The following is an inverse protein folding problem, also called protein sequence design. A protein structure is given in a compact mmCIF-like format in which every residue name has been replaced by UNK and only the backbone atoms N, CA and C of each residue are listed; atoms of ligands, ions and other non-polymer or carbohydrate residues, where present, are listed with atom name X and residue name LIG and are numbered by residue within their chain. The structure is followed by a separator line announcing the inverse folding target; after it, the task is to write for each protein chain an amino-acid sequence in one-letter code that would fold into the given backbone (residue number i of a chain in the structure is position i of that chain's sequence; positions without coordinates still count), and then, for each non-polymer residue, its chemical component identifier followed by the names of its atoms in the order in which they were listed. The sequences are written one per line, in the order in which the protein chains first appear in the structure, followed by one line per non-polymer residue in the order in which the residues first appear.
data_IF_802057553228
#
_entry.id   IF_802057553228
#
_cell.length_a   1.000
_cell.length_b   1.000
_cell.length_c   1.000
_cell.angle_alpha   90.00
_cell.angle_beta   90.00
_cell.angle_gamma   90.00
#
_symmetry.space_group_name_H-M   'P 1'
#
loop_
_entity.id
_entity.type
_entity.pdbx_description
1 polymer ?
#
# COMPACT_ATOMS: atom_id res chain seq x y z
N UNK A 1 2.34 -3.66 -26.81
CA UNK A 1 3.47 -4.48 -26.64
C UNK A 1 3.02 -4.94 -25.40
N UNK A 2 2.23 -6.19 -25.00
CA UNK A 2 1.96 -6.99 -23.95
C UNK A 2 2.66 -7.45 -22.93
N UNK A 3 3.46 -7.10 -21.52
CA UNK A 3 4.24 -7.32 -20.86
C UNK A 3 4.20 -8.87 -20.49
N UNK A 4 5.50 -9.52 -20.39
CA UNK A 4 5.36 -11.03 -20.16
C UNK A 4 5.00 -10.98 -18.44
N UNK A 5 4.35 -11.64 -17.89
CA UNK A 5 4.79 -12.23 -16.53
C UNK A 5 5.64 -12.40 -15.71
N UNK A 6 7.32 -12.47 -15.88
CA UNK A 6 8.37 -12.46 -15.96
C UNK A 6 8.82 -11.49 -15.79
N UNK A 7 8.57 -10.14 -16.53
CA UNK A 7 8.61 -9.02 -17.16
C UNK A 7 7.60 -8.13 -16.22
N UNK A 8 6.76 -8.23 -16.16
CA UNK A 8 6.27 -8.09 -14.78
C UNK A 8 6.90 -7.92 -13.17
N UNK A 9 7.29 -9.25 -12.75
CA UNK A 9 7.73 -9.78 -12.05
C UNK A 9 8.52 -8.79 -11.49
N UNK A 10 9.84 -9.23 -12.51
CA UNK A 10 11.27 -8.01 -11.87
C UNK A 10 10.75 -6.61 -12.24
N UNK A 11 9.61 -6.35 -12.64
CA UNK A 11 9.55 -4.64 -12.71
C UNK A 11 9.08 -4.55 -11.12
N UNK A 12 8.50 -5.17 -10.39
CA UNK A 12 8.16 -5.08 -8.93
C UNK A 12 8.87 -5.13 -8.14
N UNK A 13 9.80 -6.32 -8.71
CA UNK A 13 11.30 -6.66 -7.34
C UNK A 13 11.82 -5.15 -7.48
N UNK A 14 11.96 -4.79 -8.99
CA UNK A 14 12.86 -3.17 -8.85
C UNK A 14 12.05 -2.52 -7.74
N UNK A 15 11.00 -2.17 -7.77
CA UNK A 15 10.00 -1.04 -6.71
C UNK A 15 10.15 -1.60 -5.47
N UNK A 16 10.55 -2.74 -5.28
CA UNK A 16 10.70 -3.62 -3.75
C UNK A 16 12.30 -3.28 -3.41
N UNK A 17 13.08 -3.48 -4.52
CA UNK A 17 14.43 -2.91 -3.89
C UNK A 17 14.29 -1.50 -3.72
N UNK A 18 13.42 -0.42 -3.95
CA UNK A 18 14.04 0.95 -4.42
C UNK A 18 13.15 1.05 -3.01
N UNK A 19 12.08 0.09 -2.57
CA UNK A 19 11.50 0.88 -0.99
C UNK A 19 12.28 0.28 -0.08
N UNK A 20 13.02 -0.82 0.03
CA UNK A 20 13.69 -2.09 0.95
C UNK A 20 14.88 -0.86 1.41
N UNK A 21 15.08 0.07 0.62
CA UNK A 21 16.39 1.16 1.29
C UNK A 21 15.76 2.56 2.13
N UNK A 22 14.88 2.27 2.22
CA UNK A 22 14.28 3.60 2.95
C UNK A 22 13.07 3.11 4.29
N UNK A 23 13.22 3.99 5.01
CA UNK A 23 12.20 3.84 6.52
C UNK A 23 11.69 5.07 6.84
N UNK A 24 10.29 5.57 7.12
CA UNK A 24 9.70 6.43 7.63
C UNK A 24 10.56 6.82 8.57
N UNK A 25 11.01 6.16 9.64
CA UNK A 25 11.76 6.46 10.53
C UNK A 25 13.48 6.33 10.78
N UNK A 26 14.43 6.38 11.56
CA UNK A 26 15.68 5.98 11.77
C UNK A 26 15.63 4.60 12.52
N UNK A 27 14.21 4.16 12.42
CA UNK A 27 14.60 3.28 13.77
C UNK A 27 12.83 2.27 13.17
N UNK A 28 12.78 1.49 13.84
CA UNK A 28 11.76 0.61 13.63
C UNK A 28 10.98 1.09 13.78
N UNK A 29 9.87 1.67 13.49
CA UNK A 29 8.62 2.34 14.07
C UNK A 29 7.86 1.41 14.53
N UNK A 30 7.59 -0.31 14.66
CA UNK A 30 6.86 -1.00 15.13
C UNK A 30 7.19 -0.81 16.98
N UNK A 31 8.34 -0.63 17.34
CA UNK A 31 8.60 -0.27 18.65
C UNK A 31 7.81 0.68 19.21
N UNK A 32 7.17 1.58 18.53
CA UNK A 32 5.96 2.28 19.00
C UNK A 32 5.35 2.32 19.42
N UNK A 33 4.41 1.02 18.43
CA UNK A 33 3.03 0.32 18.58
C UNK A 33 3.20 -0.88 19.16
N UNK A 34 4.12 -1.66 19.05
CA UNK A 34 4.14 -3.38 18.94
C UNK A 34 3.07 -3.98 17.71
N UNK A 35 3.44 -3.05 17.10
CA UNK A 35 3.67 -3.71 15.39
C UNK A 35 1.72 -3.33 14.87
N UNK A 36 1.18 -2.98 15.84
CA UNK A 36 -0.08 -3.10 15.55
C UNK A 36 -0.59 -2.97 14.09
N UNK A 37 0.26 -2.34 13.10
CA UNK A 37 -0.33 -2.81 11.59
C UNK A 37 -0.18 -3.76 11.24
N UNK A 38 0.59 -4.28 11.88
CA UNK A 38 0.91 -6.63 11.42
C UNK A 38 -0.17 -7.30 12.46
N UNK A 39 -0.63 -6.55 13.32
CA UNK A 39 -1.27 -7.48 14.58
C UNK A 39 -2.62 -7.17 15.13
N UNK A 40 -3.37 -6.28 14.74
CA UNK A 40 -4.19 -5.57 14.63
C UNK A 40 -5.43 -6.63 15.46
N UNK A 41 -5.21 -7.76 14.66
CA UNK A 41 -6.06 -8.69 14.39
C UNK A 41 -6.02 -9.78 15.67
N UNK A 42 -4.93 -9.73 16.53
CA UNK A 42 -4.91 -10.74 17.19
C UNK A 42 -5.63 -9.71 18.80
N UNK A 43 -6.13 -8.55 18.58
CA UNK A 43 -7.17 -7.84 19.54
C UNK A 43 -8.01 -7.87 19.13
N UNK A 44 -8.88 -8.12 17.77
CA UNK A 44 -9.86 -7.80 16.81
C UNK A 44 -10.06 -9.06 16.17
N UNK A 45 -10.90 -10.30 16.53
CA UNK A 45 -11.35 -11.57 15.73
C UNK A 45 -12.69 -11.59 14.74
N UNK A 46 -12.96 -10.62 14.24
CA UNK A 46 -14.30 -9.70 13.31
C UNK A 46 -13.32 -9.60 12.19
N UNK A 47 -12.34 -8.78 12.55
CA UNK A 47 -11.48 -8.20 11.35
C UNK A 47 -10.09 -8.67 11.40
N UNK A 48 -9.70 -8.56 9.63
CA UNK A 48 -8.39 -9.22 9.59
C UNK A 48 -7.77 -8.53 8.97
N UNK A 49 -6.49 -8.00 8.93
CA UNK A 49 -5.70 -7.24 8.26
C UNK A 49 -5.37 -7.98 6.85
N UNK A 50 -5.96 -7.43 6.20
CA UNK A 50 -5.55 -7.75 4.44
C UNK A 50 -4.65 -6.69 3.80
N UNK A 51 -4.30 -6.86 3.11
CA UNK A 51 -3.63 -5.68 1.88
C UNK A 51 -4.15 -6.07 0.69
N UNK A 52 -4.56 -4.99 -0.16
CA UNK A 52 -5.02 -5.19 -1.24
C UNK A 52 -3.80 -5.01 -2.34
N UNK A 53 -3.40 -5.83 -3.42
CA UNK A 53 -2.28 -5.84 -4.16
C UNK A 53 -2.53 -4.93 -5.07
N UNK A 54 -1.19 -4.35 -5.79
CA UNK A 54 -1.22 -3.39 -6.79
C UNK A 54 -1.64 -4.31 -8.43
N UNK A 55 -1.81 -4.39 -9.47
CA UNK A 55 -1.36 -5.01 -10.35
C UNK A 55 -0.51 -6.06 -10.85
N UNK A 56 -0.33 -7.18 -11.19
CA UNK A 56 0.95 -8.05 -11.28
C UNK A 56 1.50 -8.08 -9.60
N UNK A 57 1.48 -7.65 -8.61
CA UNK A 57 1.89 -7.56 -7.14
C UNK A 57 1.64 -8.93 -6.80
N UNK A 58 1.08 -9.81 -7.50
CA UNK A 58 0.49 -11.27 -6.59
C UNK A 58 1.67 -12.36 -6.95
N UNK A 59 2.25 -12.16 -8.08
CA UNK A 59 3.25 -12.86 -8.61
C UNK A 59 4.67 -12.69 -7.80
N UNK A 60 4.59 -11.98 -6.90
CA UNK A 60 5.70 -12.12 -5.57
C UNK A 60 5.21 -12.82 -4.49
N UNK A 61 4.23 -14.20 -4.31
CA UNK A 61 3.34 -15.00 -3.85
C UNK A 61 3.42 -16.42 -3.92
N UNK A 62 3.96 -16.34 -5.32
CA UNK A 62 2.98 -17.99 -6.00
C UNK A 62 4.24 -18.68 -5.15
N UNK A 63 5.62 -18.76 -4.67
CA UNK A 63 5.95 -19.68 -4.08
C UNK A 63 6.45 -19.44 -2.53
N UNK A 64 4.99 -18.54 -2.15
CA UNK A 64 5.52 -17.84 -0.37
C UNK A 64 4.61 -18.86 0.26
N UNK A 65 5.11 -19.08 1.43
CA UNK A 65 4.48 -19.79 2.95
C UNK A 65 4.47 -19.41 3.84
N UNK A 66 4.54 -17.79 3.73
CA UNK A 66 4.45 -16.64 4.55
C UNK A 66 3.45 -15.94 4.45
N UNK A 67 2.19 -15.58 3.39
CA UNK A 67 1.38 -14.93 2.58
C UNK A 67 0.17 -16.07 2.58
N UNK A 68 -0.93 -15.92 2.79
CA UNK A 68 -2.26 -16.15 2.25
C UNK A 68 -2.19 -15.48 1.10
N UNK A 69 -2.88 -15.97 -0.31
CA UNK A 69 -2.82 -15.35 -1.28
C UNK A 69 -4.69 -15.39 -1.94
N UNK A 70 -5.19 -14.40 -1.18
CA UNK A 70 -6.50 -14.52 -1.81
C UNK A 70 -6.90 -13.71 -3.26
N UNK A 71 -8.15 -14.25 -3.79
CA UNK A 71 -8.76 -14.08 -5.46
C UNK A 71 -10.08 -13.32 -5.00
N UNK A 72 -10.34 -12.30 -5.54
CA UNK A 72 -11.77 -11.72 -5.48
C UNK A 72 -12.10 -11.08 -6.78
N UNK A 73 -13.16 -11.28 -7.00
CA UNK A 73 -13.42 -11.02 -8.42
C UNK A 73 -14.06 -9.08 -8.02
N UNK A 74 -13.32 -8.42 -9.10
CA UNK A 74 -13.39 -6.89 -8.95
C UNK A 74 -14.87 -6.42 -9.12
N UNK A 75 -15.65 -7.18 -9.31
CA UNK A 75 -17.10 -6.48 -9.43
C UNK A 75 -17.77 -6.99 -8.33
N UNK A 76 -17.29 -7.60 -7.67
CA UNK A 76 -17.70 -7.97 -6.57
C UNK A 76 -17.56 -7.28 -5.36
N UNK A 77 -16.47 -6.33 -5.21
CA UNK A 77 -16.23 -5.18 -4.74
C UNK A 77 -16.26 -3.93 -4.70
N UNK A 78 -15.76 -2.82 -4.15
CA UNK A 78 -16.43 -1.23 -4.19
C UNK A 78 -14.80 -0.93 -5.48
N UNK A 79 -14.59 -0.68 -6.22
CA UNK A 79 -13.25 -0.70 -7.42
C UNK A 79 -13.79 -0.13 -8.59
N UNK A 80 -12.72 0.92 -9.29
CA UNK A 80 -13.06 1.35 -10.33
C UNK A 80 -13.34 0.29 -11.76
N UNK A 81 -14.20 0.94 -12.33
CA UNK A 81 -14.55 0.30 -13.54
C UNK A 81 -13.88 -0.23 -14.86
N UNK A 82 -12.31 0.58 -14.57
CA UNK A 82 -11.49 0.58 -15.48
C UNK A 82 -10.58 -0.86 -15.18
N UNK A 83 -11.09 -1.69 -13.45
CA UNK A 83 -10.10 -2.87 -13.10
C UNK A 83 -10.95 -3.92 -14.00
N UNK A 84 -10.76 -4.14 -15.10
CA UNK A 84 -11.55 -5.81 -15.41
C UNK A 84 -10.89 -7.20 -14.71
N UNK A 85 -9.83 -7.22 -13.98
CA UNK A 85 -9.33 -8.29 -13.72
C UNK A 85 -9.63 -8.90 -12.19
N UNK A 86 -9.60 -9.55 -11.79
CA UNK A 86 -9.58 -10.32 -10.67
C UNK A 86 -8.63 -9.34 -9.72
N UNK A 87 -9.15 -9.00 -8.39
CA UNK A 87 -8.31 -8.56 -7.39
C UNK A 87 -7.85 -9.57 -6.33
N UNK A 88 -6.66 -8.92 -6.07
CA UNK A 88 -5.73 -10.04 -5.07
C UNK A 88 -5.74 -9.52 -3.54
N UNK A 89 -5.92 -9.97 -2.68
CA UNK A 89 -5.31 -9.65 -1.48
C UNK A 89 -4.57 -10.58 -0.60
N UNK A 90 -3.79 -10.05 0.03
CA UNK A 90 -2.52 -10.93 0.94
C UNK A 90 -2.59 -10.48 2.54
N UNK A 91 -2.77 -11.70 3.12
CA UNK A 91 -2.71 -11.79 4.57
C UNK A 91 -1.86 -12.77 4.61
N UNK A 92 -0.82 -11.65 6.01
CA UNK A 92 0.38 -12.49 6.89
C UNK A 92 -0.11 -13.74 7.73
N UNK A 93 0.58 -15.35 7.22
CA UNK A 93 0.06 -16.38 7.74
C UNK A 93 0.29 -16.43 9.39
N UNK A 94 1.45 -15.33 9.87
CA UNK A 94 2.04 -15.78 11.53
C UNK A 94 2.27 -14.17 11.35
N UNK A 95 1.80 -12.94 12.04
CA UNK A 95 1.95 -11.31 12.17
C UNK A 95 2.82 -12.04 13.81
N UNK A 96 3.84 -10.54 13.68
CA UNK A 96 4.28 -9.99 12.97
C UNK A 96 5.58 -10.07 11.90
N UNK A 97 5.62 -11.84 12.05
CA UNK A 97 7.05 -12.75 11.62
C UNK A 97 6.69 -13.21 10.33
N UNK A 98 6.07 -12.29 9.70
CA UNK A 98 5.99 -12.67 8.30
C UNK A 98 7.50 -12.29 7.26
N UNK A 99 7.68 -12.59 6.52
CA UNK A 99 8.74 -12.39 5.33
C UNK A 99 8.86 -11.46 4.74
N UNK A 100 9.65 -10.04 5.49
CA UNK A 100 8.88 -8.74 5.30
C UNK A 100 10.03 -8.31 3.91
N UNK A 101 10.87 -9.14 3.34
CA UNK A 101 11.24 -8.72 2.04
C UNK A 101 10.22 -9.03 0.80
N UNK A 102 9.14 -9.25 0.98
CA UNK A 102 7.99 -9.31 0.14
C UNK A 102 6.64 -9.19 0.46
N UNK A 103 6.94 -8.00 1.54
CA UNK A 103 5.91 -7.28 1.96
C UNK A 103 5.30 -6.46 1.04
N UNK A 104 3.95 -6.18 0.65
CA UNK A 104 3.38 -5.49 -0.24
C UNK A 104 3.75 -3.62 -0.65
N UNK A 105 3.42 -3.45 -1.78
CA UNK A 105 3.93 -1.71 -1.63
C UNK A 105 3.59 -1.34 -0.65
N UNK A 106 1.88 -1.36 -0.41
CA UNK A 106 1.31 -0.37 0.27
C UNK A 106 1.54 -0.75 1.96
N UNK A 107 1.96 -1.80 2.29
CA UNK A 107 2.53 -1.78 3.75
C UNK A 107 4.45 -0.99 3.80
N UNK A 108 4.96 -1.13 2.39
CA UNK A 108 6.23 -0.34 2.18
C UNK A 108 6.13 1.39 2.24
N UNK A 109 5.35 1.84 1.94
CA UNK A 109 4.82 2.80 1.56
C UNK A 109 4.12 3.47 2.52
N UNK A 110 3.75 2.88 3.68
CA UNK A 110 2.67 3.27 4.95
C UNK A 110 3.55 4.08 5.75
N UNK A 111 3.42 5.08 6.64
CA UNK A 111 2.16 5.72 6.76
C UNK A 111 2.32 6.42 5.33
N UNK A 112 2.41 6.77 4.37
CA UNK A 112 2.46 7.74 2.91
C UNK A 112 1.50 6.80 2.25
N UNK A 113 0.43 7.21 1.27
CA UNK A 113 -0.47 7.18 0.32
C UNK A 113 -0.85 7.72 -0.86
N UNK A 114 -1.03 7.50 -1.75
CA UNK A 114 -0.93 8.45 -3.09
C UNK A 114 -2.53 9.27 -2.66
N UNK A 115 -2.31 10.47 -3.49
CA UNK A 115 -3.69 10.90 -4.02
C UNK A 115 -3.78 11.74 -5.09
N UNK A 116 -4.51 11.78 -5.73
CA UNK A 116 -4.52 12.15 -7.43
C UNK A 116 -5.43 13.81 -7.03
N UNK A 117 -5.11 15.25 -7.00
CA UNK A 117 -5.89 15.99 -6.71
C UNK A 117 -7.12 16.42 -7.77
N UNK A 118 -8.24 17.18 -8.23
CA UNK A 118 -8.98 18.03 -8.99
C UNK A 118 -8.22 18.38 -10.09
N UNK A 119 -7.06 18.32 -10.42
CA UNK A 119 -6.33 18.57 -11.44
C UNK A 119 -5.23 17.56 -12.21
N UNK A 120 -5.36 16.68 -11.63
CA UNK A 120 -5.23 15.41 -12.26
C UNK A 120 -3.20 15.36 -11.57
N UNK A 121 -2.68 16.10 -10.16
CA UNK A 121 -1.66 16.25 -9.93
C UNK A 121 -1.50 15.08 -8.70
N UNK A 122 -0.01 14.15 -8.83
CA UNK A 122 0.18 13.25 -7.96
C UNK A 122 0.70 13.90 -6.44
N UNK A 123 -0.02 13.59 -5.29
CA UNK A 123 0.47 13.96 -3.71
C UNK A 123 0.35 12.77 -2.93
N UNK A 124 1.53 12.97 -1.69
CA UNK A 124 1.75 11.74 -0.63
C UNK A 124 0.59 12.26 0.30
N UNK A 125 0.14 11.87 0.89
CA UNK A 125 -0.72 12.22 2.30
C UNK A 125 -0.27 11.10 2.88
N UNK A 126 -1.00 11.66 4.71
CA UNK A 126 -0.76 10.07 5.47
C UNK A 126 -2.26 9.80 5.22
N UNK A 127 -2.04 8.38 5.76
CA UNK A 127 -3.16 7.66 5.89
C UNK A 127 -4.06 7.55 7.18
N UNK A 128 -4.81 9.07 7.05
CA UNK A 128 -4.93 9.41 8.40
C UNK A 128 -6.68 8.26 8.66
N UNK A 129 -6.85 7.78 7.80
CA UNK A 129 -8.64 7.49 7.48
C UNK A 129 -8.69 6.09 7.01
N UNK A 130 -7.79 5.39 6.10
CA UNK A 130 -7.99 4.29 5.68
C UNK A 130 -7.77 2.79 6.37
N UNK A 131 -6.89 3.24 7.90
CA UNK A 131 -6.65 2.15 8.78
C UNK A 131 -7.53 1.44 9.65
N UNK A 132 -7.32 0.49 10.48
CA UNK A 132 -8.63 0.11 11.45
C UNK A 132 -7.49 0.41 12.94
N UNK A 133 -7.15 0.79 12.79
CA UNK A 133 -5.79 1.25 14.08
C UNK A 133 -5.49 2.60 13.83
N UNK A 134 -4.94 2.99 15.46
CA UNK A 134 -4.33 4.23 15.74
C UNK A 134 -2.76 4.43 15.32
N UNK A 135 -1.86 4.78 14.47
CA UNK A 135 -0.65 4.72 14.18
C UNK A 135 -0.01 6.12 15.14
N UNK A 136 1.10 5.91 15.86
CA UNK A 136 1.48 6.63 16.41
C UNK A 136 2.47 8.10 15.37
N UNK A 137 2.98 7.43 14.43
CA UNK A 137 3.73 8.84 13.30
C UNK A 137 2.40 9.32 12.85
N UNK A 138 1.40 8.96 12.60
CA UNK A 138 -0.18 10.04 11.97
C UNK A 138 -0.91 10.48 13.22
N UNK A 139 -0.61 10.05 14.53
CA UNK A 139 -1.29 10.70 15.72
C UNK A 139 -0.33 11.88 16.40
N UNK A 140 1.50 11.46 16.38
CA UNK A 140 2.40 12.71 16.79
C UNK A 140 2.75 12.98 15.84
N UNK A 141 2.36 13.31 14.36
CA UNK A 141 2.56 14.00 13.31
C UNK A 141 4.27 13.95 13.62
N UNK A 142 4.56 13.07 13.59
CA UNK A 142 6.33 12.28 13.36
C UNK A 142 6.80 12.97 12.08
N UNK A 143 8.18 13.31 12.19
CA UNK A 143 8.75 14.29 11.39
C UNK A 143 9.33 12.91 10.52
N UNK A 144 9.14 12.87 8.92
CA UNK A 144 9.21 11.55 7.92
C UNK A 144 10.81 12.05 7.66
N UNK A 145 11.27 10.75 7.51
CA UNK A 145 12.80 10.65 6.57
C UNK A 145 12.38 11.13 5.34
N UNK A 146 12.97 12.36 4.90
CA UNK A 146 12.99 13.10 3.58
C UNK A 146 13.20 11.68 2.54
N UNK A 147 14.59 10.84 2.67
CA UNK A 147 14.77 9.97 1.40
C UNK A 147 13.70 8.98 1.25
N UNK A 148 12.75 8.93 2.39
CA UNK A 148 11.53 7.89 2.21
C UNK A 148 10.22 8.91 1.59
N UNK A 149 9.86 9.86 2.13
CA UNK A 149 9.42 10.79 1.58
C UNK A 149 9.56 10.50 -0.23
N UNK A 150 10.92 11.07 -0.37
CA UNK A 150 11.23 11.14 -1.99
C UNK A 150 11.00 9.61 -2.71
N UNK A 151 11.85 9.03 -2.13
CA UNK A 151 11.55 7.56 -2.75
C UNK A 151 9.87 7.30 -2.83
N UNK A 152 9.19 7.42 -1.79
CA UNK A 152 7.67 6.79 -2.09
C UNK A 152 7.24 7.53 -3.22
N UNK A 153 7.91 8.90 -3.57
CA UNK A 153 6.83 9.71 -4.35
C UNK A 153 7.04 9.21 -5.44
N UNK A 154 8.92 8.69 -6.01
CA UNK A 154 8.95 8.34 -6.87
C UNK A 154 8.45 6.54 -8.02
N UNK A 155 8.37 6.08 -6.27
CA UNK A 155 7.80 4.88 -6.54
C UNK A 155 6.30 5.14 -7.35
N UNK A 156 5.32 5.93 -6.61
CA UNK A 156 3.99 6.00 -7.06
C UNK A 156 4.09 6.93 -8.18
N UNK A 157 4.91 7.09 -8.77
CA UNK A 157 4.95 8.36 -9.84
C UNK A 157 5.54 7.37 -11.17
N UNK A 158 5.93 6.08 -10.50
CA UNK A 158 6.45 5.43 -12.00
C UNK A 158 5.11 4.15 -11.73
N UNK A 159 4.78 4.20 -10.66
CA UNK A 159 3.20 2.99 -10.60
C UNK A 159 2.00 3.54 -11.33
N UNK A 160 2.13 5.09 -11.09
CA UNK A 160 0.46 5.61 -11.81
C UNK A 160 0.92 6.05 -13.16
N UNK A 161 1.81 5.23 -13.81
CA UNK A 161 2.11 5.18 -15.56
C UNK A 161 1.08 3.78 -15.77
N UNK A 162 0.86 3.29 -15.13
CA UNK A 162 -0.12 1.89 -15.63
C UNK A 162 -1.57 3.17 -15.32
N UNK A 163 -2.47 2.70 -16.17
CA UNK A 163 -3.84 3.84 -16.49
C UNK A 163 -4.87 3.00 -14.98
N UNK A 164 -4.72 1.59 -15.05
CA UNK A 164 -5.62 1.07 -13.96
C UNK A 164 -5.25 1.09 -12.48
N UNK A 165 -4.11 1.56 -12.35
CA UNK A 165 -3.12 1.67 -11.33
C UNK A 165 -3.40 3.54 -10.79
N UNK A 166 -3.59 4.10 -12.03
CA UNK A 166 -3.96 5.59 -12.11
C UNK A 166 -5.53 5.36 -11.40
N UNK A 167 -6.35 5.33 -12.28
CA UNK A 167 -7.60 5.13 -11.92
C UNK A 167 -8.44 4.61 -10.63
N UNK A 168 -7.56 3.82 -9.84
CA UNK A 168 -7.53 3.16 -8.26
C UNK A 168 -7.10 4.58 -8.01
N UNK A 169 -5.79 4.85 -7.50
CA UNK A 169 -5.45 5.77 -6.75
C UNK A 169 -6.69 7.43 -7.11
N UNK A 170 -7.03 7.57 -8.73
CA UNK A 170 -7.97 8.35 -8.82
C UNK A 170 -9.43 8.25 -8.19
N UNK A 171 -9.91 6.95 -7.89
CA UNK A 171 -11.08 6.55 -7.24
C UNK A 171 -11.44 6.64 -5.70
N UNK A 172 -9.67 6.41 -4.92
CA UNK A 172 -9.67 6.58 -3.68
C UNK A 172 -9.91 7.76 -3.40
N UNK A 173 -9.04 8.62 -4.22
CA UNK A 173 -9.01 10.45 -3.92
C UNK A 173 -10.46 10.91 -3.84
N UNK A 174 -10.95 10.18 -5.11
CA UNK A 174 -12.50 10.98 -4.93
C UNK A 174 -13.23 10.56 -3.55
N UNK A 175 -13.31 9.38 -3.54
CA UNK A 175 -13.66 8.74 -2.49
C UNK A 175 -13.37 9.78 -0.73
N UNK A 176 -12.06 9.97 -0.79
CA UNK A 176 -11.23 10.48 0.45
C UNK A 176 -12.31 12.07 0.36
N UNK A 177 -12.04 13.00 -0.96
CA UNK A 177 -12.61 14.24 -0.63
C UNK A 177 -13.75 14.23 -0.47
N UNK A 178 -15.05 13.33 -0.76
CA UNK A 178 -16.13 13.12 -1.42
C UNK A 178 -16.80 13.21 0.70
N UNK A 179 -15.41 12.40 1.57
CA UNK A 179 -16.23 12.48 2.97
C UNK A 179 -15.59 13.27 4.04
N UNK A 180 -15.40 14.75 3.15
CA UNK A 180 -14.73 15.67 3.76
C UNK A 180 -13.90 15.87 5.07
N UNK A 181 -13.10 14.97 5.00
CA UNK A 181 -12.11 14.50 6.22
C UNK A 181 -11.02 15.72 5.34
N UNK A 182 -10.18 16.23 6.18
CA UNK A 182 -8.96 16.84 6.13
C UNK A 182 -8.36 15.85 5.85
N UNK A 183 -6.63 15.72 5.41
CA UNK A 183 -5.58 15.01 4.95
C UNK A 183 -5.01 15.75 4.95
N UNK A 184 -3.38 15.78 5.44
CA UNK A 184 -1.88 16.25 5.39
C UNK A 184 -0.86 16.11 4.14
N UNK A 185 -1.31 16.99 3.27
CA UNK A 185 0.17 16.63 1.86
C UNK A 185 0.89 17.20 2.54
N UNK A 186 1.74 16.13 2.26
CA UNK A 186 3.15 15.61 2.61
C UNK A 186 4.21 16.55 1.03
N UNK A 187 3.58 15.96 0.21
CA UNK A 187 4.72 16.71 -1.03
C UNK A 187 3.60 16.73 -2.43
#
# INVERSE_FOLDING_TARGET
MEITASQMKKNIQKIYDMLDKVSPLDYDCGKLCGEICCVYDDNNKEEKVGLYLLPGEELMYEDSDSFNLYCINSKDIDYPHSWDDDVYLVECTNPPKCNRSIRPIQCRTFPLIPHINSNGTLHLILDENEIPYECPIIRDNLELNKDFINETYKVWKILINDPVVYDLIAYDSRRRDNRRKKYKIII
#
